data_IF_767378354882
#
_entry.id   IF_767378354882
#
_cell.length_a   1.000
_cell.length_b   1.000
_cell.length_c   1.000
_cell.angle_alpha   90.00
_cell.angle_beta   90.00
_cell.angle_gamma   90.00
#
_symmetry.space_group_name_H-M   'P 1'
#
loop_
_entity.id
_entity.type
_entity.pdbx_description
1 polymer ?
#
# COMPACT_ATOMS: atom_id res chain seq x y z
N UNK A 1 0.42 -6.79 -18.17
CA UNK A 1 0.17 -8.87 -18.00
C UNK A 1 -0.45 -9.24 -19.89
N UNK A 2 -1.32 -7.94 -20.51
CA UNK A 2 -1.65 -8.46 -22.12
C UNK A 2 -0.71 -9.40 -23.01
N UNK A 3 0.61 -8.63 -22.85
CA UNK A 3 1.77 -9.62 -23.47
C UNK A 3 2.33 -10.82 -23.18
N UNK A 4 2.47 -10.66 -22.02
CA UNK A 4 2.41 -12.43 -21.25
C UNK A 4 1.84 -13.24 -21.26
N UNK A 5 0.68 -12.86 -21.94
CA UNK A 5 -0.95 -13.82 -21.97
C UNK A 5 -1.03 -14.01 -23.72
N UNK A 6 -0.16 -13.81 -24.42
CA UNK A 6 0.07 -14.07 -25.45
C UNK A 6 -0.12 -13.00 -26.63
N UNK A 7 -0.73 -11.99 -26.15
CA UNK A 7 -1.45 -10.84 -26.84
C UNK A 7 -0.81 -9.88 -27.37
N UNK A 8 -0.32 -9.41 -29.14
CA UNK A 8 0.22 -8.51 -29.48
C UNK A 8 -0.21 -7.23 -28.89
N UNK A 9 1.00 -6.33 -28.33
CA UNK A 9 0.24 -5.28 -27.18
C UNK A 9 1.11 -3.98 -28.33
N UNK A 10 0.57 -2.77 -28.63
CA UNK A 10 1.34 -1.61 -29.26
C UNK A 10 0.65 -0.79 -27.45
N UNK A 11 1.86 -0.66 -27.51
CA UNK A 11 1.73 1.01 -26.17
C UNK A 11 2.32 2.51 -27.14
N UNK A 12 1.14 3.24 -26.84
CA UNK A 12 1.72 4.66 -26.84
C UNK A 12 1.19 5.44 -26.08
N UNK A 13 2.46 6.19 -26.29
CA UNK A 13 2.68 7.78 -25.10
C UNK A 13 2.86 8.58 -26.33
N UNK A 14 1.85 9.98 -25.61
CA UNK A 14 1.98 11.37 -26.29
C UNK A 14 3.36 11.59 -26.20
N UNK A 15 4.07 11.60 -25.50
CA UNK A 15 5.54 12.55 -24.50
C UNK A 15 6.29 11.47 -25.02
N UNK A 16 7.45 12.32 -25.22
CA UNK A 16 9.31 11.83 -25.27
C UNK A 16 9.67 10.76 -24.11
N UNK A 17 8.94 10.71 -23.33
CA UNK A 17 9.04 10.45 -21.29
C UNK A 17 7.84 9.45 -20.81
N UNK A 18 7.90 8.24 -20.62
CA UNK A 18 7.35 7.33 -20.05
C UNK A 18 6.96 7.93 -18.75
N UNK A 19 5.40 7.35 -18.02
CA UNK A 19 5.60 7.43 -16.63
C UNK A 19 4.51 8.63 -16.21
N UNK A 20 4.04 9.29 -17.07
CA UNK A 20 2.75 10.45 -16.53
C UNK A 20 3.05 10.91 -15.89
N UNK A 21 2.28 11.22 -14.64
CA UNK A 21 2.38 11.92 -13.49
C UNK A 21 3.46 11.32 -12.39
N UNK A 22 3.54 10.16 -12.96
CA UNK A 22 4.91 9.72 -12.10
C UNK A 22 6.36 10.11 -13.10
N UNK A 23 6.67 10.68 -13.83
CA UNK A 23 7.42 10.82 -14.14
C UNK A 23 8.73 11.86 -13.60
N UNK A 24 9.85 11.76 -12.95
CA UNK A 24 10.24 12.13 -12.92
C UNK A 24 11.12 13.71 -14.08
N UNK A 25 11.10 14.61 -13.63
CA UNK A 25 11.50 15.96 -14.29
C UNK A 25 12.77 16.54 -14.02
N UNK A 26 13.35 17.01 -14.49
CA UNK A 26 14.85 18.08 -13.54
C UNK A 26 14.07 19.83 -14.15
N UNK A 27 13.78 20.42 -12.78
CA UNK A 27 13.29 21.25 -12.67
C UNK A 27 14.15 22.23 -12.77
N UNK A 28 15.36 22.25 -11.82
CA UNK A 28 16.68 23.32 -11.67
C UNK A 28 18.03 22.01 -12.06
N UNK A 29 18.98 22.42 -12.40
CA UNK A 29 20.21 21.92 -12.82
C UNK A 29 20.83 20.92 -11.47
N UNK A 30 20.96 19.81 -11.68
CA UNK A 30 21.15 18.82 -10.61
C UNK A 30 19.89 18.46 -9.61
N UNK A 31 18.49 19.00 -9.90
CA UNK A 31 17.44 18.93 -8.65
C UNK A 31 16.41 18.03 -9.63
N UNK A 32 15.71 17.18 -9.35
CA UNK A 32 15.06 15.94 -10.08
C UNK A 32 13.83 15.45 -9.31
N UNK A 33 12.76 15.70 -9.51
CA UNK A 33 11.87 15.63 -8.68
C UNK A 33 10.48 14.70 -9.70
N UNK A 34 9.28 14.29 -9.08
CA UNK A 34 8.19 13.87 -9.86
C UNK A 34 7.15 14.90 -9.52
N UNK A 35 6.40 15.55 -10.81
CA UNK A 35 5.62 17.07 -10.71
C UNK A 35 4.57 16.80 -10.01
N UNK A 36 4.06 15.54 -9.28
CA UNK A 36 3.43 15.45 -8.48
C UNK A 36 3.60 14.95 -7.38
N UNK A 37 3.00 14.92 -6.14
CA UNK A 37 3.33 14.38 -5.00
C UNK A 37 2.72 12.42 -4.97
N UNK A 38 3.30 11.78 -5.40
CA UNK A 38 3.11 10.04 -5.68
C UNK A 38 3.91 9.65 -4.30
N UNK A 39 2.86 8.90 -3.64
CA UNK A 39 3.35 7.31 -2.56
C UNK A 39 2.74 6.26 -3.30
N UNK A 40 3.43 5.36 -3.48
CA UNK A 40 3.77 3.52 -3.71
C UNK A 40 3.14 3.95 -2.16
N UNK A 41 2.04 2.87 -1.74
CA UNK A 41 1.35 2.64 -0.20
C UNK A 41 1.75 1.31 -0.49
N UNK A 42 1.08 0.48 -1.42
CA UNK A 42 1.06 -1.05 -1.73
C UNK A 42 1.53 -1.55 -3.42
N UNK A 43 2.11 -2.14 -3.70
CA UNK A 43 2.14 -3.32 -4.78
C UNK A 43 1.51 -4.29 -4.78
N UNK A 44 0.79 -5.62 -5.87
CA UNK A 44 0.33 -6.51 -5.44
C UNK A 44 1.61 -7.69 -5.35
N UNK A 45 2.31 -8.02 -4.54
CA UNK A 45 3.78 -9.40 -4.71
C UNK A 45 3.61 -9.88 -5.97
N UNK A 46 2.21 -10.24 -6.23
CA UNK A 46 2.05 -11.48 -7.68
C UNK A 46 2.63 -10.87 -8.80
N UNK A 47 2.37 -9.23 -8.86
CA UNK A 47 2.48 -8.61 -10.17
C UNK A 47 4.46 -7.95 -10.12
N UNK A 48 5.18 -7.63 -9.28
CA UNK A 48 6.06 -7.61 -8.95
C UNK A 48 6.98 -9.03 -9.14
N UNK A 49 6.32 -10.44 -8.84
CA UNK A 49 6.99 -11.65 -9.02
C UNK A 49 6.98 -11.77 -10.70
N UNK A 50 5.78 -11.61 -10.92
CA UNK A 50 5.33 -11.79 -12.51
C UNK A 50 5.81 -10.98 -13.57
N UNK A 51 5.90 -9.74 -13.16
CA UNK A 51 6.93 -8.67 -14.04
C UNK A 51 8.72 -9.47 -13.86
N UNK A 52 9.12 -10.10 -12.85
CA UNK A 52 10.74 -9.90 -12.36
C UNK A 52 11.16 -9.10 -12.49
N UNK A 53 10.41 -7.75 -12.38
CA UNK A 53 11.36 -6.32 -12.23
C UNK A 53 12.47 -6.20 -10.94
N UNK A 54 12.41 -7.09 -9.84
CA UNK A 54 13.23 -6.89 -8.92
C UNK A 54 14.99 -7.31 -9.41
N UNK A 55 14.55 -8.35 -10.25
CA UNK A 55 16.01 -8.75 -10.81
C UNK A 55 16.24 -7.70 -12.13
N UNK A 56 15.67 -6.90 -12.57
CA UNK A 56 15.88 -5.71 -13.48
C UNK A 56 16.31 -4.33 -12.81
N UNK A 57 16.28 -4.52 -11.55
CA UNK A 57 16.94 -3.00 -11.21
C UNK A 57 15.71 -2.30 -9.75
N UNK A 58 14.99 -3.09 -10.48
CA UNK A 58 13.48 -2.51 -9.38
C UNK A 58 13.49 -2.01 -7.95
N UNK A 59 13.81 -1.44 -7.06
CA UNK A 59 13.73 -1.53 -5.83
C UNK A 59 12.60 -0.53 -5.08
N UNK A 60 12.39 -0.49 -3.78
CA UNK A 60 11.25 -0.14 -2.87
C UNK A 60 11.86 0.87 -1.64
N UNK A 61 12.39 2.09 -1.63
CA UNK A 61 12.80 2.58 -0.50
C UNK A 61 11.34 2.89 0.51
N UNK A 62 11.77 1.50 1.82
CA UNK A 62 11.44 2.01 2.76
C UNK A 62 11.30 2.65 3.79
N UNK A 63 10.64 3.87 4.20
CA UNK A 63 10.88 4.71 5.28
C UNK A 63 10.74 4.12 6.67
N UNK A 64 11.42 4.80 7.36
CA UNK A 64 10.73 3.77 9.13
C UNK A 64 9.63 5.40 9.39
N UNK A 65 9.43 6.17 8.88
CA UNK A 65 8.45 7.53 9.22
C UNK A 65 7.46 7.17 8.13
N UNK A 66 6.02 6.99 8.27
CA UNK A 66 5.08 6.92 7.59
C UNK A 66 4.24 8.16 7.36
N UNK A 67 4.67 9.33 8.84
CA UNK A 67 3.69 10.46 8.51
C UNK A 67 4.03 11.70 9.73
N UNK A 68 3.80 12.12 9.44
CA UNK A 68 4.28 13.32 10.62
C UNK A 68 2.65 14.17 10.62
N UNK A 69 2.00 14.26 11.86
CA UNK A 69 1.04 15.00 12.33
C UNK A 69 1.46 16.09 13.17
N UNK A 70 1.26 17.41 11.99
CA UNK A 70 2.15 18.78 12.76
C UNK A 70 1.16 19.15 13.82
N UNK A 71 1.52 19.22 15.42
CA UNK A 71 1.15 20.03 15.90
C UNK A 71 1.46 21.47 16.39
N UNK A 72 0.96 22.59 17.25
CA UNK A 72 1.68 23.94 17.75
C UNK A 72 2.74 23.17 18.78
N UNK A 73 3.84 24.37 18.75
CA UNK A 73 4.53 24.51 19.89
C UNK A 73 5.54 23.12 19.89
N UNK A 74 5.85 22.66 18.61
CA UNK A 74 6.68 21.20 18.74
C UNK A 74 5.99 20.45 19.14
N UNK A 75 4.71 19.88 19.25
CA UNK A 75 4.08 18.96 19.81
C UNK A 75 3.28 17.94 18.35
N UNK A 76 4.67 17.43 17.63
CA UNK A 76 4.31 16.61 16.67
C UNK A 76 4.10 14.98 16.76
N UNK A 77 3.05 14.13 16.25
CA UNK A 77 3.41 12.88 16.19
C UNK A 77 3.73 12.22 14.88
N UNK A 78 5.05 11.75 15.05
CA UNK A 78 5.76 10.97 14.04
C UNK A 78 5.21 9.35 14.33
N UNK A 79 4.77 8.89 13.19
CA UNK A 79 4.14 7.97 13.09
C UNK A 79 5.41 7.25 12.07
N UNK A 80 5.75 5.55 12.84
CA UNK A 80 6.48 5.15 12.52
C UNK A 80 5.89 3.85 11.70
N UNK A 81 6.94 2.93 10.90
CA UNK A 81 6.85 1.41 10.77
C UNK A 81 6.52 0.70 12.25
N UNK A 82 7.27 0.88 13.57
CA UNK A 82 7.20 0.56 14.75
C UNK A 82 6.22 1.20 15.57
N UNK A 83 5.23 0.00 15.80
CA UNK A 83 3.93 0.49 17.01
C UNK A 83 4.68 1.20 18.24
N UNK A 84 5.63 0.56 18.77
CA UNK A 84 6.30 1.25 20.09
C UNK A 84 6.89 2.31 19.95
N UNK A 85 7.58 2.87 18.78
CA UNK A 85 7.98 4.17 18.39
C UNK A 85 6.84 5.22 17.88
N UNK A 86 5.82 5.02 17.70
CA UNK A 86 5.15 5.81 17.46
C UNK A 86 4.40 6.20 18.90
N UNK A 87 3.78 5.24 19.87
CA UNK A 87 3.39 5.27 21.19
C UNK A 87 4.53 6.43 22.03
N UNK A 88 5.93 6.10 21.34
CA UNK A 88 6.23 7.05 22.50
C UNK A 88 6.45 8.77 21.97
N UNK A 89 6.20 8.60 20.60
CA UNK A 89 5.89 9.93 19.54
C UNK A 89 4.34 10.55 20.66
N UNK A 90 2.97 9.81 20.43
CA UNK A 90 2.33 9.86 21.14
C UNK A 90 2.22 10.28 22.17
N UNK A 91 2.73 9.67 23.44
CA UNK A 91 2.96 10.25 25.28
C UNK A 91 3.38 10.95 25.01
N UNK A 92 4.15 12.25 24.25
CA UNK A 92 4.32 13.45 24.20
C UNK A 92 3.11 14.49 24.66
N UNK A 93 1.97 13.72 23.88
CA UNK A 93 0.84 14.37 23.79
C UNK A 93 -0.28 14.11 24.67
N UNK A 94 -0.20 12.44 24.72
CA UNK A 94 -1.28 11.92 25.48
C UNK A 94 -0.91 10.51 26.19
N UNK A 95 -0.44 10.32 27.51
CA UNK A 95 -0.06 8.94 27.72
C UNK A 95 -1.11 7.51 27.66
N UNK A 96 -2.56 8.22 28.02
CA UNK A 96 -3.60 7.14 27.68
C UNK A 96 -3.53 6.72 26.09
N UNK A 97 -3.36 7.58 25.43
CA UNK A 97 -3.29 6.84 24.15
C UNK A 97 -2.02 6.34 23.37
N UNK A 98 -0.87 6.44 23.88
CA UNK A 98 0.50 6.04 23.65
C UNK A 98 0.53 4.29 24.61
N UNK A 99 -0.31 4.20 26.14
CA UNK A 99 -0.41 2.94 26.68
C UNK A 99 -1.23 2.44 25.62
N UNK A 100 -2.40 2.64 24.78
CA UNK A 100 -3.37 2.09 23.94
C UNK A 100 -3.20 1.79 22.25
N UNK A 101 -2.08 2.48 22.15
CA UNK A 101 -1.96 2.55 20.34
C UNK A 101 -1.60 1.13 19.83
N UNK A 102 -0.44 -0.19 20.96
CA UNK A 102 -0.44 -1.19 20.24
C UNK A 102 -1.78 -1.93 20.11
N UNK A 103 -2.60 -1.79 21.22
CA UNK A 103 -3.92 -2.78 21.26
C UNK A 103 -4.90 -2.15 19.79
N UNK A 104 -5.07 -1.19 19.71
CA UNK A 104 -5.51 -0.38 18.68
C UNK A 104 -5.28 -1.02 17.07
N UNK A 105 -3.65 -0.41 16.77
CA UNK A 105 -3.09 -1.12 15.96
C UNK A 105 -3.14 -2.67 15.69
N UNK A 106 -3.35 -3.32 16.69
CA UNK A 106 -3.40 -4.98 16.84
C UNK A 106 -4.72 -5.07 15.89
N UNK A 107 -5.94 -4.41 16.54
CA UNK A 107 -6.88 -4.30 16.22
C UNK A 107 -7.22 -4.14 14.96
N UNK A 108 -7.38 -3.03 14.24
CA UNK A 108 -6.91 -2.31 13.20
C UNK A 108 -6.73 -3.48 12.25
N UNK A 109 -4.90 -4.10 11.81
CA UNK A 109 -5.03 -5.26 11.62
C UNK A 109 -5.55 -6.49 11.29
N UNK A 110 -6.18 -6.74 12.11
CA UNK A 110 -7.33 -8.16 12.32
C UNK A 110 -8.11 -7.53 11.18
N UNK A 111 -9.34 -6.75 11.72
CA UNK A 111 -9.56 -5.93 10.85
C UNK A 111 -9.97 -5.68 9.56
N UNK A 112 -8.41 -5.69 9.28
CA UNK A 112 -7.97 -5.27 7.51
C UNK A 112 -7.32 -6.81 6.93
N UNK A 113 -7.22 -7.47 7.55
CA UNK A 113 -6.06 -8.57 6.98
C UNK A 113 -6.91 -9.51 6.10
N UNK A 114 -8.15 -9.51 6.06
CA UNK A 114 -9.01 -9.95 4.80
C UNK A 114 -9.02 -8.95 3.26
N UNK A 115 -8.74 -7.97 3.33
CA UNK A 115 -8.04 -7.23 2.27
C UNK A 115 -6.86 -7.62 0.88
N UNK A 116 -5.95 -8.03 1.94
CA UNK A 116 -4.98 -9.13 0.83
C UNK A 116 -5.33 -10.00 -0.02
N UNK A 117 -6.91 -10.38 1.03
CA UNK A 117 -7.22 -11.74 -0.02
C UNK A 117 -7.99 -10.97 -1.20
N UNK A 118 -8.92 -9.82 -0.89
CA UNK A 118 -10.07 -9.13 -1.71
C UNK A 118 -9.56 -9.20 -2.85
N UNK A 119 -8.52 -7.98 -2.24
CA UNK A 119 -7.83 -7.82 -3.59
C UNK A 119 -7.26 -8.55 -4.71
N UNK A 120 -7.13 -10.09 -4.17
CA UNK A 120 -6.37 -11.42 -5.03
C UNK A 120 -8.02 -11.95 -5.90
N UNK A 121 -8.90 -11.46 -6.08
CA UNK A 121 -10.32 -11.95 -6.25
C UNK A 121 -10.51 -11.01 -7.48
N UNK A 122 -11.11 -11.57 -8.47
CA UNK A 122 -12.13 -10.79 -9.42
C UNK A 122 -13.20 -9.82 -8.86
N UNK A 123 -13.57 -8.90 -9.22
CA UNK A 123 -14.91 -8.47 -8.40
C UNK A 123 -16.03 -9.70 -9.24
N UNK A 124 -16.72 -9.56 -8.42
CA UNK A 124 -18.09 -10.24 -9.26
C UNK A 124 -18.90 -9.46 -10.04
N UNK A 125 -19.80 -9.39 -11.06
CA UNK A 125 -20.29 -8.86 -11.54
C UNK A 125 -22.22 -8.73 -10.84
N UNK A 126 -22.39 -7.57 -10.55
CA UNK A 126 -23.22 -6.59 -9.37
C UNK A 126 -24.40 -6.68 -10.46
N UNK A 127 -25.50 -7.05 -10.18
CA UNK A 127 -26.48 -7.38 -8.85
C UNK A 127 -26.66 -9.22 -9.01
N UNK A 128 -25.78 -10.47 -9.71
CA UNK A 128 -26.04 -11.23 -9.96
C UNK A 128 -24.38 -11.71 -9.71
N UNK A 129 -24.92 -12.23 -8.05
CA UNK A 129 -24.13 -13.33 -7.32
C UNK A 129 -24.49 -14.67 -7.71
N UNK A 130 -23.45 -15.21 -8.55
CA UNK A 130 -23.25 -16.63 -8.78
C UNK A 130 -22.65 -16.95 -7.71
N UNK A 131 -23.42 -18.86 -8.18
CA UNK A 131 -22.42 -19.97 -6.54
C UNK A 131 -21.26 -19.65 -7.19
N UNK A 132 -20.47 -19.82 -7.99
CA UNK A 132 -18.75 -19.75 -8.28
C UNK A 132 -18.45 -18.19 -7.62
N UNK A 133 -19.11 -17.44 -7.59
CA UNK A 133 -18.82 -15.95 -6.66
C UNK A 133 -18.51 -16.11 -5.76
N UNK A 134 -19.71 -16.75 -5.34
CA UNK A 134 -19.89 -17.03 -3.43
C UNK A 134 -18.57 -18.10 -3.25
N UNK A 135 -18.57 -18.88 -3.75
CA UNK A 135 -17.51 -19.78 -3.54
C UNK A 135 -16.08 -19.17 -3.37
N UNK A 136 -15.61 -18.13 -4.77
CA UNK A 136 -14.38 -17.74 -4.34
C UNK A 136 -14.23 -16.66 -3.45
N UNK A 137 -15.51 -16.58 -2.40
CA UNK A 137 -15.61 -15.16 -1.96
C UNK A 137 -14.97 -15.53 -0.38
N UNK A 138 -15.40 -17.52 -0.28
CA UNK A 138 -15.22 -18.03 0.46
C UNK A 138 -13.37 -17.75 1.31
N UNK A 139 -12.83 -17.77 0.67
CA UNK A 139 -11.32 -17.16 0.74
C UNK A 139 -11.39 -16.01 1.75
N UNK A 140 -12.29 -15.04 1.87
CA UNK A 140 -12.25 -13.77 2.34
C UNK A 140 -11.91 -14.11 3.99
N UNK A 141 -13.20 -15.65 4.48
CA UNK A 141 -12.76 -15.91 5.64
C UNK A 141 -11.25 -16.76 6.28
N UNK A 142 -10.71 -16.61 5.29
CA UNK A 142 -8.96 -17.25 5.64
C UNK A 142 -8.59 -16.57 6.66
N UNK A 143 -8.19 -15.53 6.46
CA UNK A 143 -8.04 -14.57 7.80
C UNK A 143 -8.51 -14.56 9.34
N UNK A 144 -9.82 -14.76 9.54
CA UNK A 144 -10.34 -14.96 10.36
C UNK A 144 -10.48 -16.27 11.07
N UNK A 145 -10.26 -17.48 10.32
CA UNK A 145 -9.79 -18.78 10.59
C UNK A 145 -8.31 -18.58 11.84
N UNK A 146 -7.09 -17.96 10.84
CA UNK A 146 -6.17 -17.82 11.63
C UNK A 146 -5.93 -17.06 12.75
N UNK A 147 -6.73 -16.41 13.37
CA UNK A 147 -6.52 -15.66 14.41
C UNK A 147 -8.18 -16.06 14.68
N UNK A 148 -8.26 -17.72 15.81
CA UNK A 148 -9.03 -17.73 16.85
C UNK A 148 -9.37 -17.22 17.54
N UNK A 149 -10.79 -17.06 18.43
CA UNK A 149 -11.40 -16.11 19.05
C UNK A 149 -10.58 -15.86 20.58
#
# INVERSE_FOLDING_TARGET
MLSKSGRKVVVLESRNKIGGLASTIEFEPGFKCNMVYDTVKWIDPRVLSELKIESQGFNIIHSDVKRIALGKGNKHIIFHNSSQKTADSISKLSGNDATNWKEFISYIKKLTQFLEYLYKLTPPELPKIGFSDALSMGSLLKPFMKHGS
#
